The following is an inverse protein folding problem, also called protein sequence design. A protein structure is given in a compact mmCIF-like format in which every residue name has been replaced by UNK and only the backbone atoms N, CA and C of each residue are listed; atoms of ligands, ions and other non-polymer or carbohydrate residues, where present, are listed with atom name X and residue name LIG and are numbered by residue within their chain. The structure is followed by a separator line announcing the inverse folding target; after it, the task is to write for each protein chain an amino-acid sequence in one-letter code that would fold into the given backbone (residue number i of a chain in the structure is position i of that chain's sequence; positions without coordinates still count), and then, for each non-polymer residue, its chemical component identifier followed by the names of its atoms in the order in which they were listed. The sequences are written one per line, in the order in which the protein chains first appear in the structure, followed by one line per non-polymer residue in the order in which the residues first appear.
data_IF_621914417003
#
_entry.id   IF_621914417003
#
_cell.length_a   1.000
_cell.length_b   1.000
_cell.length_c   1.000
_cell.angle_alpha   90.00
_cell.angle_beta   90.00
_cell.angle_gamma   90.00
#
_symmetry.space_group_name_H-M   'P 1'
#
loop_
_entity.id
_entity.type
_entity.pdbx_description
1 polymer ?
#
# COMPACT_ATOMS: atom_id res chain seq x y z
N UNK A 1 69.22 -22.68 6.98
CA UNK A 1 68.91 -22.65 5.66
C UNK A 1 68.87 -20.77 5.60
N UNK A 2 68.85 -19.82 4.87
CA UNK A 2 68.40 -18.63 4.06
C UNK A 2 67.55 -18.20 4.52
N UNK A 3 67.14 -16.97 4.42
CA UNK A 3 68.03 -15.77 3.91
C UNK A 3 66.67 -14.17 4.29
N UNK A 4 68.05 -13.52 5.03
CA UNK A 4 68.15 -11.85 5.18
C UNK A 4 66.37 -10.85 5.09
N UNK A 5 66.74 -10.55 6.19
CA UNK A 5 66.14 -9.14 6.42
C UNK A 5 66.44 -8.24 5.70
N UNK A 6 66.28 -6.80 4.91
CA UNK A 6 65.98 -5.39 4.78
C UNK A 6 65.84 -4.38 5.15
N UNK A 7 67.20 -3.50 6.05
CA UNK A 7 66.39 -2.12 6.37
C UNK A 7 67.36 -1.11 5.31
N UNK A 8 66.76 0.00 4.91
CA UNK A 8 67.28 1.24 4.20
C UNK A 8 66.61 1.84 4.50
N UNK A 9 66.82 2.94 5.18
CA UNK A 9 66.82 4.41 5.27
C UNK A 9 67.74 5.55 5.57
N UNK A 10 67.52 6.40 4.20
CA UNK A 10 68.01 8.05 4.67
C UNK A 10 69.92 7.96 4.54
N UNK A 11 69.35 8.55 3.38
CA UNK A 11 70.24 10.26 3.20
C UNK A 11 70.48 11.03 1.87
N UNK A 12 69.59 11.96 1.53
CA UNK A 12 69.96 13.50 1.82
C UNK A 12 71.11 13.45 0.49
N UNK A 13 70.57 14.91 0.09
CA UNK A 13 71.52 15.84 -0.37
C UNK A 13 70.27 17.27 -1.58
N UNK A 14 70.31 18.42 -1.21
CA UNK A 14 69.96 19.54 -1.58
C UNK A 14 70.01 19.94 -3.08
N UNK A 15 69.27 20.57 -3.64
CA UNK A 15 69.54 22.41 -3.96
C UNK A 15 68.33 23.13 -4.89
N UNK A 16 68.60 24.30 -4.46
CA UNK A 16 67.53 25.55 -4.40
C UNK A 16 67.90 26.04 -5.92
N UNK A 17 66.11 26.36 -5.90
CA UNK A 17 65.49 27.55 -6.94
C UNK A 17 66.25 27.97 -8.10
N UNK A 18 65.28 27.90 -8.93
CA UNK A 18 65.22 28.62 -9.62
C UNK A 18 63.36 29.04 -10.93
N UNK A 19 62.80 29.82 -10.33
CA UNK A 19 61.95 30.22 -11.10
C UNK A 19 61.30 30.42 -12.67
N UNK A 20 60.35 29.42 -12.94
CA UNK A 20 59.57 29.79 -14.19
C UNK A 20 57.85 29.41 -14.12
N UNK A 21 57.33 30.84 -14.09
CA UNK A 21 55.86 31.17 -14.22
C UNK A 21 55.09 30.07 -15.30
N UNK A 22 54.28 29.12 -14.85
CA UNK A 22 53.48 29.37 -15.81
C UNK A 22 51.83 29.31 -15.21
N UNK A 23 51.51 29.86 -15.67
CA UNK A 23 49.71 30.11 -14.97
C UNK A 23 48.93 29.02 -15.24
N UNK A 24 48.48 28.09 -14.22
CA UNK A 24 47.39 27.32 -14.22
C UNK A 24 46.01 28.02 -14.27
N UNK A 25 45.03 28.21 -14.72
CA UNK A 25 43.87 28.19 -15.05
C UNK A 25 43.27 27.65 -13.74
N UNK A 26 42.83 27.72 -12.83
CA UNK A 26 42.06 26.98 -11.99
C UNK A 26 40.73 26.76 -12.40
N UNK A 27 40.58 25.94 -13.34
CA UNK A 27 38.78 25.43 -13.78
C UNK A 27 38.06 24.50 -12.77
N UNK A 28 37.84 25.35 -12.02
CA UNK A 28 36.81 25.29 -10.59
C UNK A 28 35.51 24.54 -11.51
N UNK A 29 35.67 23.41 -11.99
CA UNK A 29 34.53 22.31 -12.12
C UNK A 29 33.73 22.55 -11.12
N UNK A 30 32.71 23.51 -11.06
CA UNK A 30 31.55 23.29 -10.35
C UNK A 30 30.81 21.62 -10.26
N UNK A 31 30.83 20.78 -9.62
CA UNK A 31 30.06 19.79 -9.43
C UNK A 31 28.98 20.51 -9.00
N UNK A 32 28.35 20.55 -9.97
CA UNK A 32 26.70 20.29 -9.27
C UNK A 32 26.56 19.29 -8.80
N UNK A 33 26.33 19.28 -7.30
CA UNK A 33 25.56 18.13 -6.70
C UNK A 33 24.39 18.29 -7.37
N UNK A 34 23.76 17.05 -8.01
CA UNK A 34 22.45 16.87 -8.37
C UNK A 34 22.15 16.76 -7.03
N UNK A 35 21.20 17.79 -6.65
CA UNK A 35 20.56 17.43 -5.43
C UNK A 35 19.52 15.77 -5.82
N UNK A 36 19.58 15.33 -4.97
CA UNK A 36 18.59 14.19 -5.37
C UNK A 36 17.30 14.48 -4.26
N UNK A 37 16.16 15.04 -5.77
CA UNK A 37 15.14 15.41 -5.14
C UNK A 37 14.52 14.51 -4.70
N UNK A 38 14.42 14.65 -3.14
CA UNK A 38 13.80 13.54 -2.26
C UNK A 38 12.17 13.21 -2.90
N UNK A 39 12.80 11.96 -3.11
CA UNK A 39 11.35 10.91 -3.62
C UNK A 39 10.09 10.71 -2.33
N UNK A 40 9.23 10.53 -3.05
CA UNK A 40 8.20 10.22 -1.53
C UNK A 40 8.67 9.74 -0.21
N UNK A 41 8.46 10.48 0.62
CA UNK A 41 8.10 9.92 1.78
C UNK A 41 7.09 8.78 2.30
N UNK A 42 7.19 8.03 3.08
CA UNK A 42 6.70 7.03 4.07
C UNK A 42 6.67 6.48 5.71
N UNK A 43 6.25 7.31 6.36
CA UNK A 43 6.59 7.62 7.66
C UNK A 43 5.58 6.67 8.46
N UNK A 44 6.30 5.77 9.25
CA UNK A 44 5.32 4.91 10.21
C UNK A 44 4.62 5.80 10.89
N UNK A 45 3.58 5.72 11.69
CA UNK A 45 2.98 6.62 12.21
C UNK A 45 1.87 5.81 13.25
N UNK A 46 2.47 4.15 13.80
CA UNK A 46 1.92 3.59 14.32
C UNK A 46 1.98 3.57 16.38
N UNK A 47 2.97 4.62 16.74
CA UNK A 47 3.05 4.73 18.07
C UNK A 47 3.03 6.50 18.27
N UNK A 48 2.29 5.89 19.38
CA UNK A 48 2.25 7.21 20.31
C UNK A 48 0.92 8.06 20.11
N UNK A 49 0.00 6.99 19.87
CA UNK A 49 -1.60 7.25 19.73
C UNK A 49 -2.50 7.61 21.26
N UNK A 50 -3.16 8.41 21.19
CA UNK A 50 -3.78 8.73 22.20
C UNK A 50 -5.44 8.22 22.27
N UNK A 51 -6.17 7.49 23.00
CA UNK A 51 -7.50 6.54 22.90
C UNK A 51 -8.27 6.92 24.01
N UNK A 52 -9.58 6.87 23.56
CA UNK A 52 -10.70 6.71 24.84
C UNK A 52 -11.77 5.88 24.23
N UNK A 53 -12.34 5.04 24.26
CA UNK A 53 -13.60 4.06 24.58
C UNK A 53 -14.38 4.37 24.59
N UNK A 54 -15.10 5.43 24.14
CA UNK A 54 -15.76 6.24 24.10
C UNK A 54 -16.73 6.89 23.38
N UNK A 55 -17.80 7.75 23.01
CA UNK A 55 -17.81 9.30 22.50
C UNK A 55 -17.44 10.04 23.10
N UNK A 56 -17.07 11.05 22.33
CA UNK A 56 -16.14 12.13 22.14
C UNK A 56 -16.43 13.44 21.16
N UNK A 57 -16.05 14.65 21.60
CA UNK A 57 -16.15 15.45 20.60
C UNK A 57 -14.50 15.79 20.48
N UNK A 58 -14.79 16.43 18.82
CA UNK A 58 -13.30 17.08 18.23
C UNK A 58 -12.49 18.13 19.17
N UNK A 59 -12.83 18.32 19.84
CA UNK A 59 -12.44 19.48 20.90
C UNK A 59 -12.16 18.91 22.21
N UNK A 60 -12.40 17.65 22.80
CA UNK A 60 -12.01 17.79 23.95
C UNK A 60 -10.78 17.45 24.32
N UNK A 61 -9.97 17.81 25.83
CA UNK A 61 -9.28 17.11 26.29
C UNK A 61 -8.48 15.57 25.90
N UNK A 62 -7.30 15.12 25.18
CA UNK A 62 -6.88 14.09 25.15
C UNK A 62 -5.93 13.51 26.45
N UNK A 63 -6.03 14.54 27.42
CA UNK A 63 -5.07 14.49 28.90
C UNK A 63 -4.99 13.06 29.86
N UNK A 64 -6.59 12.46 29.52
CA UNK A 64 -7.28 11.52 30.51
C UNK A 64 -7.16 10.11 29.24
N UNK A 65 -6.72 10.45 28.04
CA UNK A 65 -6.69 9.27 26.80
C UNK A 65 -5.74 8.57 27.37
N UNK A 66 -6.24 7.18 27.05
CA UNK A 66 -4.63 6.31 27.40
C UNK A 66 -3.80 5.98 25.75
N UNK A 67 -2.58 6.03 26.30
CA UNK A 67 -1.92 5.82 25.38
C UNK A 67 -1.49 4.50 24.52
N UNK A 68 -1.93 4.56 22.83
CA UNK A 68 -2.05 2.97 22.39
C UNK A 68 -0.77 2.87 21.13
N UNK A 69 -0.88 1.85 20.58
CA UNK A 69 -0.20 1.51 19.84
C UNK A 69 -1.13 1.00 18.29
N UNK A 70 -0.64 1.27 17.13
CA UNK A 70 -1.35 0.58 16.55
C UNK A 70 -0.88 -0.34 15.59
N UNK A 71 -1.14 -1.67 15.30
CA UNK A 71 -2.38 -1.64 15.10
C UNK A 71 -3.16 -1.59 16.59
N UNK A 72 -4.72 -1.49 16.75
CA UNK A 72 -5.10 -1.08 18.50
C UNK A 72 -6.70 -1.72 18.06
N UNK A 73 -7.44 -2.53 18.53
CA UNK A 73 -8.48 -2.69 18.87
C UNK A 73 -8.63 -2.79 20.35
N UNK A 74 -10.31 -2.46 20.50
CA UNK A 74 -11.07 -2.43 21.85
C UNK A 74 -12.00 -3.35 22.38
N UNK A 75 -11.34 -4.86 21.55
CA UNK A 75 -12.24 -5.62 21.76
C UNK A 75 -11.20 -6.67 22.02
N UNK A 76 -10.31 -6.90 22.27
CA UNK A 76 -9.37 -7.46 23.28
C UNK A 76 -10.38 -8.60 24.43
N UNK A 77 -10.56 -8.02 25.19
CA UNK A 77 -10.86 -8.56 26.65
C UNK A 77 -12.69 -8.11 26.34
N UNK A 78 -13.00 -7.63 26.36
CA UNK A 78 -14.38 -7.46 26.05
C UNK A 78 -15.34 -7.24 24.33
N UNK A 79 -16.34 -7.78 23.68
CA UNK A 79 -17.06 -7.52 23.05
C UNK A 79 -17.84 -6.10 22.87
N UNK A 80 -17.74 -5.15 22.47
CA UNK A 80 -18.28 -4.26 22.36
C UNK A 80 -18.78 -3.37 21.25
N UNK A 81 -19.98 -3.08 20.77
CA UNK A 81 -20.09 -2.25 19.44
C UNK A 81 -20.40 -0.68 20.07
N UNK A 82 -20.05 0.09 19.36
CA UNK A 82 -20.08 1.64 19.59
C UNK A 82 -19.43 2.78 19.01
N UNK A 83 -18.86 3.91 19.32
CA UNK A 83 -17.56 4.46 19.19
C UNK A 83 -16.19 4.64 20.49
N UNK A 84 -15.42 4.48 19.46
CA UNK A 84 -14.04 5.22 19.80
C UNK A 84 -12.76 6.13 19.39
N UNK A 85 -12.30 6.87 20.17
CA UNK A 85 -12.01 8.17 19.78
C UNK A 85 -10.59 8.03 19.66
N UNK A 86 -9.44 7.99 18.21
CA UNK A 86 -8.10 8.47 18.55
C UNK A 86 -7.83 9.81 18.26
N UNK A 87 -6.30 9.98 18.87
CA UNK A 87 -5.99 11.41 18.41
C UNK A 87 -4.08 11.45 18.62
N UNK A 88 -4.02 11.84 17.90
CA UNK A 88 -2.25 11.80 17.55
C UNK A 88 -2.19 13.64 17.22
N UNK A 89 -1.31 14.22 18.33
CA UNK A 89 -0.29 15.66 18.24
C UNK A 89 0.99 15.42 17.18
N UNK A 90 1.01 16.56 16.21
CA UNK A 90 2.17 15.96 15.56
C UNK A 90 2.37 17.81 15.29
N UNK A 91 3.80 17.94 15.01
CA UNK A 91 4.56 18.81 13.93
C UNK A 91 4.68 18.39 12.83
N UNK A 92 4.11 20.01 11.81
CA UNK A 92 4.68 19.73 10.43
C UNK A 92 5.32 20.18 10.29
N UNK A 93 6.83 19.88 9.87
CA UNK A 93 8.23 20.40 9.78
C UNK A 93 8.14 21.71 8.47
N UNK A 94 8.60 22.55 8.72
CA UNK A 94 8.74 23.07 7.27
C UNK A 94 9.48 23.04 6.12
N UNK A 95 9.90 21.89 6.25
CA UNK A 95 9.97 21.28 5.19
C UNK A 95 8.89 20.69 4.24
N UNK A 96 8.28 20.61 4.97
CA UNK A 96 6.58 19.56 3.78
C UNK A 96 6.11 21.04 3.64
N UNK A 97 6.52 22.14 3.66
CA UNK A 97 6.16 23.36 3.23
C UNK A 97 6.22 23.39 1.45
N UNK A 98 5.30 23.54 0.64
CA UNK A 98 4.94 22.88 -0.80
C UNK A 98 4.95 21.68 -1.39
N UNK A 99 5.39 20.93 0.02
CA UNK A 99 4.95 19.56 -0.63
C UNK A 99 3.21 19.05 -0.24
N UNK A 100 2.65 17.91 -0.71
CA UNK A 100 1.53 16.98 -0.64
C UNK A 100 1.54 15.97 1.32
N UNK A 101 0.70 16.15 1.78
CA UNK A 101 1.10 15.07 3.21
C UNK A 101 -0.58 14.84 2.99
N UNK A 102 -0.38 13.33 3.38
CA UNK A 102 -1.43 12.32 3.14
C UNK A 102 -1.29 11.82 4.40
N UNK A 103 -2.53 10.82 5.30
CA UNK A 103 -2.74 10.62 5.95
C UNK A 103 -3.18 8.67 5.13
N UNK A 104 -2.85 7.37 5.33
CA UNK A 104 -3.06 6.41 4.82
C UNK A 104 -3.71 5.90 6.03
N UNK A 105 -4.70 5.11 6.00
CA UNK A 105 -4.70 4.25 6.74
C UNK A 105 -5.33 2.75 6.42
N UNK A 106 -4.47 1.44 6.73
CA UNK A 106 -4.86 0.36 5.71
C UNK A 106 -6.38 -0.06 6.31
N UNK A 107 -6.25 -0.50 7.40
CA UNK A 107 -7.99 -0.50 8.10
C UNK A 107 -8.62 0.41 9.26
N UNK A 108 -10.10 0.54 8.95
CA UNK A 108 -10.68 1.47 10.44
C UNK A 108 -11.53 0.83 10.56
N UNK A 109 -12.39 -0.16 11.65
CA UNK A 109 -13.40 -0.74 11.40
C UNK A 109 -14.53 0.19 12.15
N UNK A 110 -15.45 0.27 12.15
CA UNK A 110 -16.71 0.03 10.23
C UNK A 110 -16.62 1.02 9.99
N UNK A 111 -16.59 2.69 10.60
CA UNK A 111 -16.54 3.89 9.78
C UNK A 111 -15.40 4.52 11.04
N UNK A 112 -14.89 5.42 9.72
CA UNK A 112 -13.98 6.31 10.67
C UNK A 112 -14.12 7.65 9.93
N UNK A 113 -14.34 8.73 10.96
CA UNK A 113 -14.17 9.65 10.82
C UNK A 113 -13.46 10.89 11.05
N UNK A 114 -12.27 11.60 9.99
CA UNK A 114 -10.98 12.16 10.20
C UNK A 114 -11.04 13.23 10.59
N UNK A 115 -10.57 14.03 11.14
CA UNK A 115 -10.26 15.40 11.91
C UNK A 115 -9.01 15.56 11.76
N UNK A 116 -8.94 16.81 11.22
CA UNK A 116 -7.85 17.88 11.37
C UNK A 116 -8.09 19.04 11.83
N UNK A 117 -7.00 19.86 13.34
CA UNK A 117 -7.19 20.70 13.73
C UNK A 117 -8.80 21.60 14.43
N UNK A 118 -9.62 20.52 14.47
CA UNK A 118 -11.11 19.85 14.72
C UNK A 118 -11.91 19.99 13.54
N UNK A 119 -11.65 20.42 12.45
CA UNK A 119 -12.35 20.01 11.58
C UNK A 119 -12.26 18.66 10.63
N UNK A 120 -13.63 18.38 9.97
CA UNK A 120 -13.78 17.48 9.59
C UNK A 120 -13.37 17.03 7.91
N UNK A 121 -12.91 16.34 8.06
CA UNK A 121 -11.67 16.20 6.36
C UNK A 121 -12.74 15.08 5.41
N UNK A 122 -12.77 13.78 5.97
CA UNK A 122 -13.35 12.10 5.18
C UNK A 122 -14.24 11.64 6.04
N UNK A 123 -14.94 11.19 5.57
CA UNK A 123 -15.64 9.61 5.97
C UNK A 123 -15.01 8.53 5.26
N UNK A 124 -14.46 7.27 5.46
CA UNK A 124 -14.39 6.67 5.42
C UNK A 124 -15.78 4.74 5.45
N UNK A 125 -16.66 4.06 4.97
CA UNK A 125 -17.65 3.13 5.11
C UNK A 125 -17.11 1.99 5.23
N UNK A 126 -16.49 1.28 5.67
CA UNK A 126 -15.97 -0.46 4.71
C UNK A 126 -15.22 -1.08 5.91
N UNK A 127 -15.10 -1.92 6.78
CA UNK A 127 -13.85 -2.07 7.89
C UNK A 127 -12.47 -2.68 7.44
N UNK A 128 -12.48 -3.10 6.36
CA UNK A 128 -11.71 -4.14 5.81
C UNK A 128 -10.57 -3.23 4.56
N UNK A 129 -10.84 -2.56 3.84
CA UNK A 129 -10.14 -1.50 3.04
C UNK A 129 -9.26 -0.73 3.30
N UNK A 130 -8.32 -0.30 2.79
CA UNK A 130 -7.68 1.06 2.68
C UNK A 130 -8.10 2.14 2.44
N UNK A 131 -7.89 3.69 3.00
CA UNK A 131 -8.40 4.75 2.96
C UNK A 131 -6.88 5.88 3.17
N UNK A 132 -7.25 6.89 2.22
CA UNK A 132 -6.50 8.00 2.14
C UNK A 132 -7.05 9.13 2.27
N UNK A 133 -6.60 10.34 3.23
CA UNK A 133 -7.20 11.53 3.44
C UNK A 133 -6.04 12.25 3.20
N UNK A 134 -6.30 13.51 2.46
CA UNK A 134 -5.17 14.43 2.39
C UNK A 134 -5.65 15.65 3.53
N UNK A 135 -4.05 15.93 3.96
CA UNK A 135 -4.50 16.80 5.20
C UNK A 135 -3.73 18.48 4.63
N UNK A 136 -2.81 18.25 3.60
CA UNK A 136 -2.07 19.66 3.31
C UNK A 136 -2.68 20.86 3.56
N UNK A 137 -3.87 20.94 3.69
CA UNK A 137 -4.37 22.60 3.56
C UNK A 137 -4.69 22.83 4.76
N UNK A 138 -4.97 21.76 5.53
CA UNK A 138 -5.87 22.29 7.12
C UNK A 138 -4.07 22.09 8.04
N UNK A 139 -2.86 21.84 7.45
CA UNK A 139 -1.65 21.55 8.57
C UNK A 139 -1.42 23.05 8.76
N UNK A 140 -1.39 23.66 10.21
CA UNK A 140 -0.12 24.69 10.80
C UNK A 140 0.86 24.20 10.79
N UNK A 141 2.11 25.09 10.13
CA UNK A 141 3.70 24.95 10.07
C UNK A 141 4.09 25.04 11.12
N UNK A 142 5.36 24.37 11.88
CA UNK A 142 6.15 24.78 12.66
C UNK A 142 5.14 24.84 13.94
N UNK A 143 3.81 24.58 13.94
CA UNK A 143 3.28 24.85 15.26
C UNK A 143 2.21 23.43 15.28
N UNK A 144 2.09 22.65 17.05
CA UNK A 144 1.20 21.97 16.90
C UNK A 144 -0.23 21.71 16.00
N UNK A 145 -0.01 20.34 15.70
CA UNK A 145 -1.22 19.96 14.86
C UNK A 145 -2.01 18.78 15.56
N UNK A 146 -3.18 18.70 15.04
CA UNK A 146 -3.84 17.27 16.12
C UNK A 146 -4.62 16.72 15.25
N UNK A 147 -4.55 15.06 14.82
CA UNK A 147 -5.45 14.17 13.98
C UNK A 147 -6.19 13.84 15.31
N UNK A 148 -7.73 13.35 14.53
CA UNK A 148 -8.43 12.91 15.29
C UNK A 148 -8.94 12.13 14.24
N UNK A 149 -9.38 10.27 14.61
CA UNK A 149 -10.65 9.79 14.24
C UNK A 149 -11.18 8.97 14.87
N UNK A 150 -12.45 9.25 14.84
CA UNK A 150 -13.63 8.56 15.55
C UNK A 150 -13.71 7.64 14.30
N UNK A 151 -13.49 6.10 15.40
CA UNK A 151 -14.04 4.97 14.69
C UNK A 151 -15.13 4.27 15.12
N UNK A 152 -16.35 3.67 14.16
CA UNK A 152 -17.25 2.94 15.21
C UNK A 152 -17.53 2.02 14.59
N UNK A 153 -17.89 0.66 15.39
CA UNK A 153 -18.10 -0.46 14.43
C UNK A 153 -19.75 -0.78 15.18
N UNK A 154 -20.65 -0.03 15.17
CA UNK A 154 -22.01 0.20 15.62
C UNK A 154 -23.06 0.36 14.36
N UNK A 155 -22.13 1.34 13.38
CA UNK A 155 -23.26 2.17 12.11
C UNK A 155 -23.51 0.84 11.52
N UNK A 156 -24.84 1.39 11.08
CA UNK A 156 -25.49 0.47 9.57
C UNK A 156 -25.96 0.93 8.79
N UNK A 157 -26.41 -0.18 7.86
CA UNK A 157 -25.99 0.14 5.82
C UNK A 157 -25.03 0.14 5.48
N UNK A 158 -23.59 -0.64 6.09
CA UNK A 158 -22.41 -1.12 5.96
C UNK A 158 -22.00 -2.38 6.04
N UNK A 159 -21.69 -2.94 4.89
CA UNK A 159 -21.35 -4.65 5.03
C UNK A 159 -19.84 -4.92 5.74
N UNK A 160 -20.61 -5.69 6.51
CA UNK A 160 -21.26 -7.11 6.74
C UNK A 160 -22.20 -6.42 8.25
N UNK A 161 -23.53 -6.55 7.47
CA UNK A 161 -24.73 -6.55 8.52
C UNK A 161 -24.40 -7.28 9.67
N UNK A 162 -24.59 -8.63 9.22
CA UNK A 162 -24.58 -9.70 9.97
C UNK A 162 -23.40 -11.03 9.71
N UNK A 163 -23.02 -11.39 10.16
CA UNK A 163 -21.80 -12.68 10.11
C UNK A 163 -21.64 -13.54 11.22
N UNK A 164 -21.11 -14.75 11.27
CA UNK A 164 -20.40 -15.88 12.60
C UNK A 164 -18.81 -15.48 12.78
N UNK A 165 -18.73 -14.12 12.73
CA UNK A 165 -17.48 -12.96 13.11
C UNK A 165 -17.87 -11.87 13.81
N UNK A 166 -16.91 -11.95 15.03
CA UNK A 166 -16.90 -10.67 15.77
C UNK A 166 -16.09 -9.12 14.56
N UNK A 167 -17.40 -7.98 15.00
CA UNK A 167 -16.97 -6.86 14.68
C UNK A 167 -15.90 -6.16 14.90
N UNK A 168 -15.01 -6.19 15.66
CA UNK A 168 -13.90 -5.79 15.94
C UNK A 168 -13.97 -4.17 16.03
N UNK A 169 -13.71 -2.99 16.67
CA UNK A 169 -13.58 -1.70 16.17
C UNK A 169 -12.20 -1.64 16.24
N UNK A 170 -11.65 -0.26 15.87
CA UNK A 170 -10.34 0.66 16.26
C UNK A 170 -10.05 0.82 15.48
N UNK A 171 -8.65 1.14 15.12
CA UNK A 171 -7.60 1.41 14.06
C UNK A 171 -6.63 0.05 14.04
N UNK A 172 -7.59 -1.21 13.69
CA UNK A 172 -6.86 -2.67 13.49
C UNK A 172 -5.56 -3.02 12.05
N UNK A 173 -5.47 -2.10 11.55
CA UNK A 173 -4.29 -1.89 10.89
C UNK A 173 -3.09 -1.18 10.98
N UNK A 174 -1.90 -0.81 10.36
CA UNK A 174 -1.23 0.12 10.10
C UNK A 174 -1.34 1.50 9.69
N UNK A 175 -0.89 2.63 9.90
CA UNK A 175 -1.19 4.10 10.03
C UNK A 175 0.31 4.44 9.10
N UNK A 176 -0.18 5.13 8.17
CA UNK A 176 1.30 5.61 7.56
C UNK A 176 0.97 7.45 7.08
N UNK A 177 2.18 8.37 7.60
CA UNK A 177 2.43 9.35 6.73
C UNK A 177 2.76 9.32 5.41
N UNK A 178 1.37 9.72 4.46
CA UNK A 178 2.89 9.95 3.09
C UNK A 178 3.00 11.82 2.38
N UNK A 179 4.30 11.87 2.39
CA UNK A 179 4.41 13.56 2.18
C UNK A 179 5.20 13.05 0.28
N UNK A 180 4.57 13.78 -0.45
CA UNK A 180 4.96 13.87 -1.83
C UNK A 180 5.19 15.46 -2.34
N UNK A 181 5.72 15.27 -3.60
CA UNK A 181 5.49 16.80 -4.63
C UNK A 181 4.79 16.86 -4.60
N UNK A 182 4.37 18.15 -5.33
CA UNK A 182 2.82 18.67 -5.89
C UNK A 182 1.67 17.90 -6.98
N UNK A 183 2.63 16.85 -8.03
CA UNK A 183 2.40 16.09 -8.90
C UNK A 183 2.76 14.41 -8.26
N UNK A 184 2.06 13.58 -8.20
CA UNK A 184 2.62 12.44 -7.19
C UNK A 184 1.37 11.26 -7.67
N UNK A 185 2.06 10.05 -8.09
CA UNK A 185 1.17 9.08 -7.84
C UNK A 185 -0.22 8.77 -7.20
N UNK A 186 -1.14 8.79 -7.04
CA UNK A 186 -2.21 9.35 -6.68
C UNK A 186 -2.33 8.43 -5.11
N UNK A 187 -1.81 8.75 -3.98
CA UNK A 187 -2.81 7.92 -3.26
C UNK A 187 -3.99 8.02 -3.12
N UNK A 188 -4.62 8.78 -3.50
CA UNK A 188 -6.11 8.88 -3.21
C UNK A 188 -7.45 7.95 -4.31
N UNK A 189 -6.77 7.23 -5.05
CA UNK A 189 -7.39 6.10 -5.87
C UNK A 189 -7.55 4.83 -5.27
N UNK A 190 -8.94 5.47 -4.35
CA UNK A 190 -9.35 3.88 -3.81
C UNK A 190 -8.63 3.51 -2.74
N UNK A 191 -7.68 4.64 -2.16
CA UNK A 191 -6.83 3.77 -1.37
C UNK A 191 -5.99 2.96 -1.49
N UNK A 192 -5.63 3.02 -3.10
CA UNK A 192 -4.66 2.09 -3.83
C UNK A 192 -3.58 2.45 -4.21
N UNK A 193 -2.33 1.17 -4.50
CA UNK A 193 -1.16 2.09 -5.26
C UNK A 193 -1.27 3.40 -6.39
N UNK A 194 -2.57 3.29 -7.36
CA UNK A 194 -2.19 3.92 -7.90
C UNK A 194 -1.45 3.97 -9.06
N UNK A 195 -0.91 2.50 -9.45
CA UNK A 195 -0.21 1.80 -10.42
C UNK A 195 -1.22 0.46 -10.42
N UNK A 196 -1.76 0.41 -11.54
CA UNK A 196 -1.82 -0.70 -12.06
C UNK A 196 -1.49 -1.78 -13.27
N UNK A 197 -1.37 -3.17 -13.07
CA UNK A 197 0.08 -3.74 -13.76
C UNK A 197 -1.07 -5.08 -14.52
N UNK A 198 -1.16 -4.75 -15.78
CA UNK A 198 -1.82 -6.23 -16.69
C UNK A 198 -0.91 -6.08 -17.75
N UNK A 199 -0.77 -8.05 -17.12
CA UNK A 199 -0.06 -9.08 -18.42
C UNK A 199 -1.17 -9.01 -19.35
N UNK A 200 -1.28 -7.83 -20.92
CA UNK A 200 -2.32 -8.29 -21.53
C UNK A 200 -1.86 -9.73 -22.40
N UNK A 201 -0.74 -10.09 -22.54
CA UNK A 201 -0.39 -11.65 -23.47
C UNK A 201 0.48 -12.14 -22.91
N UNK A 202 0.81 -13.13 -22.83
CA UNK A 202 1.62 -14.19 -22.04
C UNK A 202 2.04 -15.35 -23.14
N UNK A 203 2.53 -15.17 -24.50
CA UNK A 203 2.28 -15.99 -25.30
C UNK A 203 3.79 -16.10 -26.06
N UNK A 204 3.87 -17.15 -27.01
CA UNK A 204 5.45 -17.54 -27.80
C UNK A 204 6.57 -17.32 -26.98
N UNK A 205 6.92 -17.46 -25.69
CA UNK A 205 7.96 -16.96 -25.13
C UNK A 205 8.23 -15.29 -24.87
N UNK A 206 7.68 -14.36 -24.72
CA UNK A 206 6.97 -13.49 -24.62
C UNK A 206 5.49 -12.58 -23.80
N UNK A 207 5.88 -12.18 -22.63
CA UNK A 207 5.15 -11.33 -22.16
C UNK A 207 4.52 -9.86 -22.40
N UNK A 208 3.32 -8.86 -22.98
CA UNK A 208 3.08 -7.78 -23.30
C UNK A 208 2.31 -7.63 -21.67
N UNK A 209 3.26 -5.98 -21.36
CA UNK A 209 2.89 -5.60 -19.78
C UNK A 209 2.27 -4.47 -20.16
N UNK A 210 0.93 -4.08 -19.99
CA UNK A 210 0.43 -2.87 -19.82
C UNK A 210 0.72 -2.17 -18.17
N UNK A 211 0.97 -0.82 -18.16
CA UNK A 211 0.84 -0.29 -17.21
C UNK A 211 0.25 0.82 -16.74
N UNK A 212 -0.56 0.66 -16.02
CA UNK A 212 -1.27 2.29 -15.88
C UNK A 212 -0.94 2.95 -14.88
N UNK A 213 -0.83 4.42 -14.92
CA UNK A 213 -0.60 4.97 -13.42
C UNK A 213 -1.66 6.38 -13.57
N UNK A 214 -2.32 6.07 -12.33
CA UNK A 214 -2.84 7.01 -11.80
C UNK A 214 -2.09 8.68 -11.24
N UNK A 215 -2.02 9.90 -11.58
CA UNK A 215 -1.20 10.35 -11.47
C UNK A 215 -2.27 11.69 -10.76
N UNK A 216 -1.76 12.03 -9.53
CA UNK A 216 -2.67 13.47 -8.63
C UNK A 216 -1.97 14.72 -9.14
N UNK A 217 -2.40 15.77 -8.82
CA UNK A 217 -1.57 17.23 -9.03
C UNK A 217 -2.54 18.14 -8.15
N UNK A 218 -1.86 18.93 -7.68
CA UNK A 218 -2.01 20.47 -7.25
C UNK A 218 -2.65 21.23 -8.36
N UNK A 219 -4.06 21.30 -8.97
CA UNK A 219 -4.26 22.19 -9.94
C UNK A 219 -3.77 23.65 -10.14
N UNK A 220 -3.65 23.99 -11.33
CA UNK A 220 -2.48 25.14 -11.74
C UNK A 220 -1.72 25.34 -12.69
N UNK A 221 -0.99 25.55 -13.02
CA UNK A 221 0.04 25.72 -14.15
C UNK A 221 0.48 24.76 -14.96
N UNK A 222 -0.06 24.07 -15.73
CA UNK A 222 0.15 22.56 -16.70
C UNK A 222 1.84 22.57 -16.41
N UNK A 223 2.34 21.47 -16.32
CA UNK A 223 3.87 20.96 -16.69
C UNK A 223 3.51 19.91 -17.24
N UNK A 224 4.56 19.88 -18.18
CA UNK A 224 5.40 18.48 -18.99
C UNK A 224 5.64 17.27 -18.09
N UNK A 225 5.39 16.30 -17.26
CA UNK A 225 5.59 15.02 -16.38
C UNK A 225 5.98 14.22 -16.75
N UNK A 226 7.17 13.76 -17.43
CA UNK A 226 7.72 12.45 -17.29
C UNK A 226 7.57 11.30 -16.58
N UNK A 227 7.05 10.33 -17.20
CA UNK A 227 6.52 8.98 -16.07
C UNK A 227 7.76 7.76 -17.00
N UNK A 228 8.47 7.73 -16.32
CA UNK A 228 9.08 6.20 -16.60
C UNK A 228 8.92 4.82 -15.99
N UNK A 229 8.37 3.72 -16.44
CA UNK A 229 8.01 2.56 -15.81
C UNK A 229 9.50 1.31 -16.35
N UNK A 230 9.85 0.95 -15.43
CA UNK A 230 10.94 -0.12 -15.39
C UNK A 230 10.86 -1.38 -15.18
N UNK A 231 10.49 -2.57 -15.39
CA UNK A 231 10.43 -4.12 -14.88
C UNK A 231 11.98 -4.56 -14.92
N UNK A 232 11.86 -4.81 -13.23
CA UNK A 232 13.09 -5.52 -12.74
C UNK A 232 12.96 -6.84 -12.65
N UNK A 233 13.59 -7.72 -12.94
CA UNK A 233 13.94 -9.16 -12.37
C UNK A 233 14.37 -9.32 -10.80
N UNK A 234 14.22 -10.09 -9.99
CA UNK A 234 14.86 -10.44 -8.91
C UNK A 234 15.72 -10.70 -8.66
N UNK A 235 17.15 -10.33 -9.38
CA UNK A 235 18.36 -9.82 -9.17
C UNK A 235 18.36 -8.10 -8.99
N UNK A 236 17.26 -7.20 -9.29
CA UNK A 236 17.76 -6.01 -9.61
C UNK A 236 17.81 -5.67 -11.20
N UNK A 237 17.51 -6.58 -11.99
CA UNK A 237 18.03 -6.01 -13.38
C UNK A 237 17.00 -5.39 -13.98
N UNK A 238 17.15 -4.28 -14.72
CA UNK A 238 16.03 -3.95 -15.99
C UNK A 238 15.95 -4.51 -17.09
N UNK A 239 14.57 -5.32 -17.39
CA UNK A 239 14.55 -6.42 -18.30
C UNK A 239 13.18 -5.69 -19.60
N UNK A 240 13.03 -4.66 -19.30
CA UNK A 240 12.33 -3.70 -19.90
C UNK A 240 11.68 -2.62 -19.14
N UNK A 241 11.90 -1.29 -20.32
CA UNK A 241 11.63 0.16 -19.50
C UNK A 241 10.83 0.86 -20.92
N UNK A 242 9.92 1.81 -20.06
CA UNK A 242 9.43 2.82 -21.50
C UNK A 242 9.46 4.32 -20.70
N UNK A 243 9.29 5.33 -21.60
CA UNK A 243 8.82 6.31 -21.15
C UNK A 243 7.77 7.12 -21.84
N UNK A 244 7.09 8.07 -21.29
CA UNK A 244 6.05 8.69 -21.51
C UNK A 244 5.66 10.33 -20.95
N UNK A 245 5.13 11.07 -21.59
CA UNK A 245 4.85 12.42 -21.12
C UNK A 245 3.62 12.71 -21.02
N UNK A 246 3.01 13.31 -19.94
CA UNK A 246 1.91 13.84 -19.76
C UNK A 246 1.71 14.87 -19.60
N UNK A 247 0.50 16.02 -20.10
CA UNK A 247 0.56 17.64 -18.91
C UNK A 247 -0.02 17.09 -17.99
N UNK A 248 0.74 17.69 -16.53
CA UNK A 248 0.09 17.35 -15.61
C UNK A 248 -0.55 18.74 -15.05
N UNK A 249 -1.22 18.97 -13.75
CA UNK A 249 -1.31 20.22 -13.39
C UNK A 249 -2.89 20.84 -13.65
N UNK A 250 -3.41 20.93 -15.29
CA UNK A 250 -4.34 21.33 -16.14
C UNK A 250 -5.66 20.73 -14.71
N UNK A 251 -5.76 19.07 -14.77
CA UNK A 251 -6.45 18.60 -14.06
C UNK A 251 -5.94 17.97 -12.90
N UNK A 252 -6.91 17.69 -12.01
CA UNK A 252 -6.63 16.77 -10.77
C UNK A 252 -5.99 15.93 -11.04
N UNK A 253 -6.86 15.40 -11.83
CA UNK A 253 -6.37 13.44 -11.92
C UNK A 253 -6.12 13.39 -13.68
N UNK A 254 -4.44 12.93 -13.91
CA UNK A 254 -4.54 12.44 -15.11
C UNK A 254 -4.18 10.85 -15.01
N UNK A 255 -3.86 10.11 -15.98
CA UNK A 255 -3.68 8.85 -16.33
C UNK A 255 -2.51 8.53 -17.05
N UNK A 256 -1.57 7.84 -16.72
CA UNK A 256 -0.58 7.61 -18.15
C UNK A 256 -0.61 5.82 -17.79
N UNK A 257 -0.28 5.81 -19.71
CA UNK A 257 -0.22 4.01 -20.08
C UNK A 257 0.92 3.57 -20.62
N UNK A 258 1.28 2.85 -20.29
CA UNK A 258 2.51 2.23 -20.96
C UNK A 258 2.46 0.50 -21.07
N UNK A 259 2.90 0.17 -22.71
CA UNK A 259 2.76 -0.79 -22.78
C UNK A 259 4.71 -1.76 -23.08
N UNK A 260 4.59 -2.56 -22.05
CA UNK A 260 6.26 -2.98 -22.40
C UNK A 260 6.63 -4.88 -22.83
N UNK A 261 7.49 -4.93 -23.30
CA UNK A 261 7.70 -6.61 -23.19
C UNK A 261 8.46 -7.07 -23.07
N UNK A 262 8.30 -8.43 -22.22
CA UNK A 262 9.45 -8.80 -21.36
C UNK A 262 9.80 -10.51 -22.34
N UNK A 263 10.92 -10.49 -23.09
CA UNK A 263 11.14 -11.71 -23.64
C UNK A 263 11.20 -13.10 -22.90
N UNK A 264 11.06 -14.03 -23.46
CA UNK A 264 11.27 -15.05 -22.36
C UNK A 264 10.83 -15.06 -20.76
N UNK A 265 9.46 -14.52 -20.49
CA UNK A 265 9.49 -14.36 -19.05
C UNK A 265 9.56 -15.49 -18.28
N UNK A 266 10.13 -15.63 -17.17
CA UNK A 266 9.72 -16.53 -15.72
C UNK A 266 8.43 -16.08 -15.04
N UNK A 267 7.64 -17.39 -15.32
CA UNK A 267 6.40 -17.34 -14.51
C UNK A 267 5.96 -16.97 -13.36
N UNK A 268 5.53 -16.81 -12.76
CA UNK A 268 5.12 -17.22 -11.57
C UNK A 268 4.14 -18.47 -11.41
N UNK A 269 4.67 -19.39 -11.01
CA UNK A 269 3.89 -20.54 -10.90
C UNK A 269 3.46 -21.34 -9.72
N UNK A 270 2.64 -20.31 -9.36
CA UNK A 270 2.30 -21.04 -7.90
C UNK A 270 3.43 -21.40 -7.10
N UNK A 271 3.18 -22.26 -5.93
CA UNK A 271 4.38 -23.18 -5.04
C UNK A 271 5.53 -23.34 -5.64
N UNK A 272 5.24 -23.95 -6.61
CA UNK A 272 6.46 -24.46 -7.30
C UNK A 272 7.44 -23.65 -7.62
N UNK A 273 7.01 -22.53 -8.26
CA UNK A 273 7.72 -20.78 -8.92
C UNK A 273 7.59 -20.16 -8.55
N UNK A 274 7.16 -19.44 -7.47
CA UNK A 274 6.71 -17.83 -7.19
C UNK A 274 7.32 -16.93 -7.64
N UNK A 275 8.10 -17.11 -9.12
CA UNK A 275 8.87 -15.91 -9.14
C UNK A 275 8.24 -14.44 -9.26
N UNK A 276 8.86 -13.45 -9.15
CA UNK A 276 8.43 -11.84 -8.93
C UNK A 276 9.37 -11.33 -9.78
N UNK A 277 8.72 -10.35 -10.48
CA UNK A 277 9.14 -9.40 -10.77
C UNK A 277 8.98 -7.95 -10.00
N UNK A 278 9.24 -6.99 -10.42
CA UNK A 278 9.37 -5.54 -9.79
C UNK A 278 8.85 -4.49 -10.78
N UNK A 279 7.93 -4.08 -10.98
CA UNK A 279 7.63 -3.14 -11.57
C UNK A 279 7.69 -1.79 -10.83
N UNK A 280 9.03 -0.61 -11.58
CA UNK A 280 9.20 0.58 -10.32
C UNK A 280 8.74 1.81 -10.90
N UNK A 281 8.04 2.43 -11.16
CA UNK A 281 7.31 4.00 -11.79
C UNK A 281 8.19 5.22 -11.16
N UNK A 282 8.66 5.95 -11.93
CA UNK A 282 9.15 7.15 -11.43
C UNK A 282 8.48 8.39 -12.34
N UNK A 283 7.99 9.27 -11.65
CA UNK A 283 7.60 10.44 -12.17
C UNK A 283 8.75 11.24 -12.05
N UNK A 284 8.90 12.57 -13.09
CA UNK A 284 9.87 13.57 -12.81
C UNK A 284 9.57 14.99 -13.64
N UNK A 285 9.23 16.16 -13.34
CA UNK A 285 9.43 17.60 -13.93
C UNK A 285 10.20 18.39 -13.22
N UNK A 286 9.92 19.51 -13.36
CA UNK A 286 10.96 20.71 -13.21
C UNK A 286 10.70 20.78 -11.51
N UNK A 287 9.42 20.47 -11.21
CA UNK A 287 8.98 21.08 -9.59
C UNK A 287 8.20 19.18 -9.26
N UNK A 288 8.20 18.54 -9.61
CA UNK A 288 7.99 16.99 -8.88
C UNK A 288 8.65 16.16 -9.41
N UNK A 289 9.18 15.27 -8.26
CA UNK A 289 9.61 13.86 -8.48
C UNK A 289 8.62 12.90 -7.31
N UNK A 290 8.11 11.57 -7.55
CA UNK A 290 7.99 10.56 -6.76
C UNK A 290 8.24 9.10 -7.53
N UNK A 291 8.62 8.28 -6.62
CA UNK A 291 8.54 6.83 -7.44
C UNK A 291 7.74 5.98 -5.95
N UNK A 292 7.62 5.08 -7.03
CA UNK A 292 6.76 3.36 -6.50
C UNK A 292 7.10 2.17 -7.05
N UNK A 293 7.07 0.83 -6.37
CA UNK A 293 7.86 -0.04 -6.86
C UNK A 293 6.28 -1.08 -6.09
N UNK A 294 5.76 -1.64 -7.38
CA UNK A 294 4.53 -2.82 -7.50
C UNK A 294 5.60 -3.80 -7.79
N UNK A 295 5.21 -5.19 -7.03
CA UNK A 295 4.83 -6.56 -7.85
C UNK A 295 4.26 -6.77 -9.19
N UNK A 296 4.81 -7.41 -9.50
CA UNK A 296 4.62 -8.35 -10.87
C UNK A 296 4.84 -9.92 -10.60
N UNK A 297 4.17 -11.07 -11.20
CA UNK A 297 4.47 -12.56 -11.15
C UNK A 297 3.16 -12.48 -12.45
N UNK A 298 4.23 -12.60 -13.17
CA UNK A 298 3.50 -12.92 -14.61
C UNK A 298 3.13 -14.39 -15.18
N UNK A 299 1.65 -14.66 -15.00
CA UNK A 299 0.93 -16.02 -15.15
C UNK A 299 -0.31 -15.62 -15.90
N UNK A 300 -0.99 -17.23 -16.49
CA UNK A 300 -2.35 -16.81 -16.78
C UNK A 300 -2.90 -17.83 -15.91
N UNK A 301 -3.94 -17.70 -15.34
CA UNK A 301 -5.40 -18.39 -15.10
C UNK A 301 -6.40 -18.84 -15.86
N UNK A 302 -7.13 -20.03 -15.96
CA UNK A 302 -7.91 -20.16 -16.33
C UNK A 302 -8.78 -21.61 -15.67
N UNK A 303 -9.89 -22.19 -16.67
CA UNK A 303 -10.22 -23.72 -16.29
C UNK A 303 -10.11 -24.20 -17.72
N UNK A 304 -10.24 -25.66 -17.34
CA UNK A 304 -10.08 -26.36 -18.68
C UNK A 304 -11.53 -26.59 -18.99
N UNK A 305 -12.10 -27.63 -19.95
CA UNK A 305 -13.15 -28.23 -20.42
C UNK A 305 -13.97 -28.75 -19.35
N UNK A 306 -13.07 -29.34 -18.44
CA UNK A 306 -13.74 -30.15 -17.35
C UNK A 306 -14.07 -28.91 -16.11
N UNK A 307 -13.86 -28.00 -16.12
CA UNK A 307 -13.95 -26.94 -15.22
C UNK A 307 -13.00 -27.08 -13.88
N UNK A 308 -12.01 -27.74 -14.24
CA UNK A 308 -10.35 -27.75 -13.50
C UNK A 308 -9.87 -26.75 -13.67
N UNK A 309 -9.25 -25.90 -12.55
CA UNK A 309 -8.39 -25.02 -12.17
C UNK A 309 -6.95 -25.05 -12.85
N UNK A 310 -6.89 -24.34 -13.73
CA UNK A 310 -5.52 -24.36 -14.65
C UNK A 310 -4.68 -23.18 -14.41
N UNK A 311 -3.47 -23.14 -14.18
CA UNK A 311 -1.87 -22.25 -14.11
C UNK A 311 -1.32 -22.02 -15.47
N UNK A 312 -0.81 -20.97 -15.78
CA UNK A 312 -0.06 -21.30 -17.09
C UNK A 312 -0.10 -22.66 -17.79
N UNK A 313 -1.34 -22.83 -18.14
CA UNK A 313 -1.64 -24.29 -19.37
C UNK A 313 -1.52 -25.54 -18.76
N UNK A 314 -1.11 -25.68 -17.21
CA UNK A 314 -1.07 -26.86 -16.65
C UNK A 314 -2.37 -27.05 -15.80
N UNK A 315 -2.74 -27.89 -15.21
CA UNK A 315 -4.01 -28.32 -14.55
C UNK A 315 -3.18 -28.23 -12.75
N UNK A 316 -3.71 -27.28 -12.16
CA UNK A 316 -3.32 -26.51 -10.99
C UNK A 316 -4.62 -26.99 -9.62
N UNK A 317 -4.09 -28.18 -8.78
CA UNK A 317 -5.18 -28.95 -7.47
C UNK A 317 -5.32 -27.61 -6.70
N UNK A 318 -6.31 -27.16 -6.35
CA UNK A 318 -6.95 -25.89 -5.25
C UNK A 318 -7.28 -26.80 -4.07
N UNK A 319 -6.20 -27.19 -3.06
CA UNK A 319 -6.39 -28.07 -1.80
C UNK A 319 -6.34 -26.91 -0.72
N UNK A 320 -7.60 -26.36 -0.81
CA UNK A 320 -7.90 -24.80 -0.32
C UNK A 320 -8.38 -25.12 2.14
N UNK A 321 -7.81 -24.12 1.95
CA UNK A 321 -8.43 -23.81 3.42
C UNK A 321 -8.80 -22.13 3.33
N UNK A 322 -9.64 -21.78 4.54
CA UNK A 322 -10.30 -20.21 4.92
C UNK A 322 -9.18 -19.80 5.58
N UNK A 323 -8.88 -18.88 5.95
CA UNK A 323 -8.43 -17.74 7.28
C UNK A 323 -8.68 -16.91 7.26
N UNK A 324 -9.08 -16.61 8.48
CA UNK A 324 -10.05 -15.37 9.37
C UNK A 324 -8.29 -14.82 10.05
N UNK A 325 -8.90 -13.17 10.06
CA UNK A 325 -8.01 -12.59 10.51
C UNK A 325 -7.47 -12.24 11.74
N UNK A 326 -8.28 -12.79 12.66
CA UNK A 326 -7.93 -12.52 14.42
C UNK A 326 -6.96 -14.11 15.13
N UNK A 327 -6.51 -13.43 15.84
CA UNK A 327 -5.96 -14.38 16.63
C UNK A 327 -5.94 -14.34 18.56
N UNK A 328 -5.87 -15.04 19.45
CA UNK A 328 -6.92 -14.73 20.53
C UNK A 328 -5.43 -13.75 21.18
N UNK A 329 -6.14 -12.86 22.27
CA UNK A 329 -5.58 -12.00 22.93
C UNK A 329 -5.24 -10.57 22.01
N UNK A 330 -5.49 -10.57 20.61
CA UNK A 330 -4.92 -9.90 19.99
C UNK A 330 -6.48 -9.48 19.39
N UNK A 331 -7.49 -9.81 19.29
CA UNK A 331 -8.69 -9.92 17.94
C UNK A 331 -8.31 -9.40 16.74
N UNK A 332 -8.41 -8.08 16.27
CA UNK A 332 -8.25 -8.09 14.76
C UNK A 332 -6.65 -7.42 14.73
N UNK A 333 -6.13 -7.01 15.59
CA UNK A 333 -4.91 -5.95 16.02
C UNK A 333 -3.35 -7.41 15.92
N UNK A 334 -3.50 -7.84 14.50
CA UNK A 334 -2.94 -9.04 14.54
C UNK A 334 -1.35 -8.18 14.42
N UNK A 335 -0.05 -9.00 14.30
CA UNK A 335 1.22 -7.82 13.55
C UNK A 335 1.80 -8.97 12.54
N UNK A 336 2.63 -8.60 12.06
CA UNK A 336 3.47 -9.11 10.68
C UNK A 336 3.95 -10.69 11.09
N UNK A 337 4.00 -10.89 12.21
CA UNK A 337 4.85 -12.23 12.86
C UNK A 337 3.77 -13.21 13.10
N UNK A 338 2.48 -12.38 13.36
CA UNK A 338 1.46 -13.76 13.26
C UNK A 338 1.05 -14.00 12.09
N UNK A 339 0.68 -12.77 10.85
CA UNK A 339 0.58 -13.66 9.22
C UNK A 339 1.60 -14.68 8.89
N UNK A 340 3.19 -14.12 9.26
CA UNK A 340 3.76 -15.16 8.95
C UNK A 340 3.72 -16.39 9.56
N UNK A 341 3.44 -17.01 10.70
CA UNK A 341 3.12 -17.68 11.40
C UNK A 341 2.07 -18.80 11.08
N UNK A 342 0.96 -17.83 10.55
CA UNK A 342 -0.18 -18.68 9.58
C UNK A 342 0.23 -18.94 8.28
N UNK A 343 0.90 -17.82 7.57
CA UNK A 343 1.55 -18.59 6.33
C UNK A 343 2.15 -19.96 6.18
N UNK A 344 3.11 -20.15 7.60
CA UNK A 344 4.03 -21.23 7.76
C UNK A 344 2.71 -22.39 7.94
N UNK A 345 2.14 -22.08 9.08
CA UNK A 345 0.99 -23.36 9.46
C UNK A 345 0.96 -23.61 7.64
N UNK A 346 -0.25 -22.94 7.24
CA UNK A 346 -0.96 -23.34 6.39
C UNK A 346 -0.12 -24.07 4.96
N UNK A 347 1.09 -23.62 4.97
CA UNK A 347 1.95 -24.04 4.26
C UNK A 347 2.60 -25.85 4.70
N UNK A 348 3.01 -25.95 5.96
CA UNK A 348 2.94 -27.10 6.57
C UNK A 348 1.97 -27.82 6.02
N UNK A 349 0.09 -27.78 6.20
CA UNK A 349 -0.22 -28.62 5.39
C UNK A 349 -0.71 -29.10 4.32
N UNK A 350 0.21 -28.25 3.23
CA UNK A 350 0.40 -28.43 2.16
C UNK A 350 -0.83 -27.71 1.17
N UNK A 351 -1.95 -26.85 2.11
CA UNK A 351 -2.54 -26.16 0.90
C UNK A 351 -1.75 -25.85 -0.45
N UNK A 352 -2.37 -25.19 -1.19
CA UNK A 352 -2.19 -24.51 -2.30
C UNK A 352 -3.36 -23.58 -3.17
N UNK A 353 -4.35 -23.37 -2.03
CA UNK A 353 -4.92 -21.88 -2.27
C UNK A 353 -5.28 -21.63 -1.10
N UNK A 354 -5.98 -20.68 -0.43
CA UNK A 354 -6.42 -19.89 0.25
C UNK A 354 -7.69 -19.07 0.14
N UNK A 355 -8.74 -19.37 0.67
CA UNK A 355 -9.99 -18.14 0.64
C UNK A 355 -10.08 -17.36 1.77
N UNK A 356 -9.64 -16.19 1.56
CA UNK A 356 -9.47 -14.77 2.22
C UNK A 356 -11.44 -14.58 3.11
N UNK A 357 -11.89 -15.43 3.71
CA UNK A 357 -12.93 -15.26 4.03
C UNK A 357 -13.20 -14.66 5.65
N UNK A 358 -14.00 -13.58 5.64
CA UNK A 358 -15.46 -13.23 4.30
C UNK A 358 -14.59 -11.49 4.18
N UNK A 359 -13.98 -11.11 4.07
CA UNK A 359 -13.24 -10.10 3.94
C UNK A 359 -11.73 -9.69 2.95
N UNK A 360 -11.50 -8.51 2.93
CA UNK A 360 -10.01 -8.16 2.28
C UNK A 360 -9.26 -8.14 3.30
N UNK A 361 -8.08 -9.01 3.22
CA UNK A 361 -7.13 -8.50 4.42
C UNK A 361 -5.92 -7.66 4.22
N UNK A 362 -5.11 -8.16 5.21
CA UNK A 362 -3.49 -7.04 5.32
C UNK A 362 -2.72 -7.31 3.68
N UNK A 363 -2.09 -6.09 3.22
CA UNK A 363 -1.28 -5.82 2.38
C UNK A 363 -0.53 -6.82 2.86
N UNK A 364 0.56 -6.52 4.22
CA UNK A 364 1.36 -7.78 4.43
C UNK A 364 1.31 -8.77 3.65
N UNK A 365 -0.22 -9.69 4.22
CA UNK A 365 -0.44 -11.33 3.92
C UNK A 365 -0.42 -11.51 2.75
N UNK A 366 -1.44 -10.69 1.98
CA UNK A 366 -1.25 -10.41 0.07
C UNK A 366 0.48 -10.73 -0.31
N UNK A 367 1.14 -9.78 0.19
CA UNK A 367 2.81 -9.87 -0.23
C UNK A 367 3.43 -11.00 0.27
N UNK A 368 2.95 -11.47 1.46
CA UNK A 368 3.26 -13.02 1.75
C UNK A 368 2.87 -14.03 0.73
N UNK A 369 1.80 -14.27 0.58
CA UNK A 369 1.13 -14.98 -0.66
C UNK A 369 2.10 -14.90 -2.00
N UNK A 370 1.91 -13.94 -2.10
CA UNK A 370 2.99 -13.37 -3.58
C UNK A 370 4.03 -14.18 -3.77
N UNK A 371 4.87 -14.14 -2.72
CA UNK A 371 5.98 -14.36 -2.27
C UNK A 371 5.95 -16.48 -1.89
N UNK A 372 5.17 -17.12 -1.29
CA UNK A 372 5.19 -18.07 -1.12
C UNK A 372 4.56 -18.65 -2.16
N UNK A 373 3.67 -17.99 -3.35
CA UNK A 373 3.00 -19.08 -4.15
C UNK A 373 1.30 -19.51 -3.91
N UNK A 374 0.81 -19.08 -3.00
CA UNK A 374 -0.30 -19.27 -2.58
C UNK A 374 -1.57 -18.94 -3.62
N UNK A 375 -2.32 -19.21 -4.52
CA UNK A 375 -3.31 -18.84 -5.14
C UNK A 375 -4.44 -18.24 -3.78
N UNK A 376 -5.25 -17.07 -3.80
CA UNK A 376 -5.60 -16.63 -3.25
C UNK A 376 -7.42 -16.19 -3.97
N UNK A 377 -8.53 -16.82 -3.42
CA UNK A 377 -9.63 -16.05 -3.26
C UNK A 377 -10.00 -15.04 -2.45
N UNK A 378 -10.67 -13.93 -2.70
CA UNK A 378 -10.36 -12.82 -1.27
C UNK A 378 -11.64 -12.05 -1.91
N UNK A 379 -12.48 -11.73 -1.21
CA UNK A 379 -14.01 -11.57 -1.32
C UNK A 379 -14.62 -10.36 -0.50
N UNK A 380 -15.58 -10.01 -0.23
CA UNK A 380 -16.06 -8.45 0.31
C UNK A 380 -16.97 -9.27 1.34
N UNK A 381 -17.38 -8.42 2.48
CA UNK A 381 -18.35 -9.11 3.54
C UNK A 381 -19.62 -8.78 3.35
N UNK A 382 -20.18 -9.28 2.26
CA UNK A 382 -21.29 -9.51 1.97
C UNK A 382 -21.83 -10.56 2.64
N UNK A 383 -21.62 -10.92 3.68
CA UNK A 383 -22.47 -12.34 4.13
C UNK A 383 -23.96 -11.93 4.74
N UNK A 384 -24.52 -13.32 4.40
CA UNK A 384 -26.20 -13.60 5.17
C UNK A 384 -27.33 -12.76 4.85
N UNK A 385 -27.55 -11.66 5.04
CA UNK A 385 -28.19 -10.68 4.76
C UNK A 385 -27.69 -9.72 4.03
N UNK A 386 -28.50 -9.63 2.75
CA UNK A 386 -29.18 -8.55 1.84
C UNK A 386 -29.89 -7.35 1.90
N UNK A 387 -30.26 -6.21 2.07
CA UNK A 387 -30.80 -5.34 2.45
C UNK A 387 -30.96 -4.95 0.85
N UNK A 388 -32.70 -4.59 0.36
CA UNK A 388 -32.86 -3.58 -0.78
C UNK A 388 -32.95 -2.15 -0.40
N UNK A 389 -31.18 -1.76 -0.13
CA UNK A 389 -31.27 -0.33 0.63
C UNK A 389 -30.33 0.18 -0.88
N UNK A 390 -30.41 1.19 -0.97
CA UNK A 390 -29.69 2.17 -2.07
C UNK A 390 -28.09 2.15 -1.18
N UNK A 391 -28.10 2.84 0.01
CA UNK A 391 -26.76 3.11 1.00
C UNK A 391 -26.08 1.80 0.96
N UNK A 392 -26.70 0.34 1.29
CA UNK A 392 -26.10 -0.88 1.38
C UNK A 392 -25.60 -1.41 0.23
N UNK A 393 -26.27 -1.10 -0.83
CA UNK A 393 -25.92 -1.35 -2.04
C UNK A 393 -24.45 -0.75 -2.68
N UNK A 394 -24.62 0.45 -2.81
CA UNK A 394 -23.42 2.06 -2.69
C UNK A 394 -21.97 1.42 -1.90
N UNK A 395 -22.36 0.96 -0.59
CA UNK A 395 -21.05 0.72 -0.10
C UNK A 395 -20.85 -0.98 0.19
N UNK A 396 -21.50 -1.87 -0.60
CA UNK A 396 -21.02 -2.84 -1.21
C UNK A 396 -20.40 -2.54 -2.20
N UNK A 397 -20.72 -2.00 -3.41
CA UNK A 397 -19.91 -1.54 -4.87
C UNK A 397 -18.57 -0.70 -4.35
N UNK A 398 -18.58 -0.22 -3.60
CA UNK A 398 -17.42 0.57 -3.01
C UNK A 398 -16.25 -0.26 -2.54
N UNK A 399 -16.81 -1.28 -1.62
CA UNK A 399 -16.00 -2.05 -0.78
C UNK A 399 -15.18 -2.87 -1.97
N UNK A 400 -16.30 -3.30 -2.96
CA UNK A 400 -15.60 -4.66 -4.13
C UNK A 400 -14.65 -3.73 -4.78
N UNK A 401 -15.41 -1.94 -4.94
CA UNK A 401 -14.23 -1.57 -5.62
C UNK A 401 -12.92 -1.20 -5.31
N UNK A 402 -12.48 -0.97 -3.93
CA UNK A 402 -11.43 -0.68 -2.97
C UNK A 402 -11.03 -1.97 -2.74
N UNK A 403 -11.33 -3.41 -2.68
CA UNK A 403 -10.54 -4.75 -2.77
C UNK A 403 -10.13 -4.93 -3.94
N UNK A 404 -10.50 -4.64 -5.19
CA UNK A 404 -10.21 -5.26 -6.60
C UNK A 404 -9.14 -4.27 -6.93
N UNK A 405 -9.01 -2.69 -6.77
CA UNK A 405 -7.80 -1.78 -7.07
C UNK A 405 -6.40 -1.51 -5.82
N UNK A 406 -7.25 -2.16 -4.46
CA UNK A 406 -5.92 -2.26 -3.57
C UNK A 406 -5.06 -3.35 -4.00
N UNK A 407 -6.06 -4.54 -4.06
CA UNK A 407 -5.71 -6.04 -4.71
C UNK A 407 -5.17 -6.34 -5.66
N UNK A 408 -5.45 -5.30 -7.11
CA UNK A 408 -4.88 -5.59 -8.19
C UNK A 408 -3.47 -5.96 -8.56
N UNK A 409 -2.28 -5.76 -8.01
CA UNK A 409 -1.38 -5.83 -8.52
C UNK A 409 -0.42 -7.43 -8.36
N UNK A 410 -1.31 -7.84 -6.97
CA UNK A 410 -1.09 -9.29 -6.14
C UNK A 410 -0.65 -10.45 -7.39
N UNK A 411 -0.13 -10.87 -7.50
CA UNK A 411 -0.04 -12.14 -8.46
C UNK A 411 -0.41 -13.56 -7.81
N UNK A 412 -0.88 -13.47 -6.10
CA UNK A 412 -1.03 -14.55 -5.37
C UNK A 412 -3.05 -14.59 -5.91
N UNK A 413 -3.34 -13.50 -6.07
CA UNK A 413 -4.81 -13.40 -6.26
C UNK A 413 -6.04 -13.78 -7.68
N UNK A 414 -6.23 -15.05 -7.39
CA UNK A 414 -6.88 -15.60 -8.36
C UNK A 414 -8.52 -15.34 -8.46
N UNK A 415 -8.56 -14.98 -7.94
CA UNK A 415 -10.36 -15.29 -7.89
C UNK A 415 -11.31 -13.83 -6.91
N UNK A 416 -12.06 -13.43 -7.19
CA UNK A 416 -12.44 -12.41 -6.46
C UNK A 416 -14.17 -12.53 -6.01
N UNK A 417 -14.42 -12.35 -5.06
CA UNK A 417 -16.14 -12.92 -4.71
C UNK A 417 -16.95 -11.86 -4.11
N UNK A 418 -18.15 -11.94 -4.84
CA UNK A 418 -18.90 -11.08 -4.02
C UNK A 418 -19.99 -11.20 -2.92
N UNK A 419 -20.03 -12.36 -2.67
CA UNK A 419 -20.76 -12.56 -1.11
C UNK A 419 -20.70 -13.96 -0.75
N UNK A 420 -21.19 -14.34 0.00
CA UNK A 420 -21.49 -15.80 1.44
C UNK A 420 -22.66 -15.74 1.93
N UNK A 421 -23.02 -16.68 1.64
CA UNK A 421 -24.57 -17.30 1.79
C UNK A 421 -25.76 -16.31 1.98
N UNK A 422 -26.14 -15.40 1.25
CA UNK A 422 -26.78 -14.51 1.24
C UNK A 422 -28.44 -15.17 0.70
N UNK A 423 -29.24 -15.14 1.50
CA UNK A 423 -30.72 -15.12 1.71
C UNK A 423 -31.28 -14.55 0.93
N UNK A 424 -32.58 -14.77 0.49
CA UNK A 424 -33.52 -13.81 0.17
C UNK A 424 -33.73 -12.67 0.57
N UNK A 425 -33.67 -11.08 0.04
CA UNK A 425 -33.87 -10.10 1.07
C UNK A 425 -35.07 -10.15 1.79
N UNK A 426 -34.69 -9.46 3.18
CA UNK A 426 -35.97 -9.94 3.81
C UNK A 426 -35.71 -7.87 4.44
N UNK A 427 -36.85 -7.75 4.96
CA UNK A 427 -37.13 -6.18 5.71
C UNK A 427 -35.69 -5.84 6.93
N UNK A 428 -35.80 -4.61 7.11
CA UNK A 428 -34.78 -4.46 8.15
C UNK A 428 -35.77 -4.37 8.85
N UNK A 429 -35.30 -4.86 10.13
CA UNK A 429 -35.95 -5.20 11.51
C UNK A 429 -35.21 -4.07 12.57
N UNK A 430 -36.09 -3.11 12.32
CA UNK A 430 -35.55 -2.19 13.45
C UNK A 430 -34.89 -2.92 15.09
N UNK A 431 -33.58 -2.27 15.61
CA UNK A 431 -32.99 -3.00 17.22
C UNK A 431 -33.17 -1.85 17.67
#
# INVERSE_FOLDING_TARGET
MASLAFDVNCHKMDFSMTRISAAFLLAVSLLTATVSRADRQRLDWNTGWKFIGAEAQPSDSTTDWATVQIPHTWNVDNYRRGAGWYAKSFSAPTTWKNKRVFIAFEAVSIAADVYLNGNKLQRHEGAFTAFCVELTSGLKWNAPNELRVRADNSRLGIAPYSADFNFNGGIYRPVHLLVTDASCISPLDYGSPGVYITPRSVEAGKAEIEIKTIISSTGGKSEALQIEAEILDAKGKSVARGRTSVLAGASPRVSALQLLSIAQPRLWNGLKDPYLYSVRVRLRSKTSSDEMTQPLGIRTLGFDADERFVLNGALYSLHGVNRHQDLRGKAWAVSDADHAADIALIKEIGATTIRLAHYPQSRTFLDMCDQTGFILWEEIPVVNRIFDDAKFSENARLQLTEMIMQGYNHPSIGMWGLFNEVTAPGPQLGF
#
